data_IF_165062154060
#
_entry.id   IF_165062154060
#
_cell.length_a   1.000
_cell.length_b   1.000
_cell.length_c   1.000
_cell.angle_alpha   90.00
_cell.angle_beta   90.00
_cell.angle_gamma   90.00
#
_symmetry.space_group_name_H-M   'P 1'
#
loop_
_entity.id
_entity.type
_entity.pdbx_description
1 polymer ?
#
# COMPACT_ATOMS: atom_id res chain seq x y z
N UNK A 1 3.77 -20.43 18.96
CA UNK A 1 2.97 -20.09 17.95
C UNK A 1 3.01 -18.31 17.35
N UNK A 2 3.36 -18.30 16.48
CA UNK A 2 4.16 -16.98 16.05
C UNK A 2 3.05 -16.02 15.87
N UNK A 3 3.14 -14.92 16.53
CA UNK A 3 2.50 -14.07 16.55
C UNK A 3 1.74 -13.62 14.83
N UNK A 4 0.90 -13.10 14.77
CA UNK A 4 0.50 -12.57 13.06
C UNK A 4 1.58 -11.50 12.60
N UNK A 5 1.32 -10.95 13.65
CA UNK A 5 2.39 -9.35 12.89
C UNK A 5 4.02 -9.75 12.58
N UNK A 6 4.78 -11.27 13.47
CA UNK A 6 5.79 -11.26 13.33
C UNK A 6 5.84 -12.41 12.21
N UNK A 7 4.40 -12.93 11.50
CA UNK A 7 4.92 -13.83 10.32
C UNK A 7 4.38 -12.60 9.12
N UNK A 8 3.76 -11.70 9.31
CA UNK A 8 3.76 -10.56 8.28
C UNK A 8 5.01 -9.78 8.26
N UNK A 9 6.13 -9.19 9.46
CA UNK A 9 7.20 -8.85 9.13
C UNK A 9 8.17 -9.98 8.32
N UNK A 10 7.74 -11.61 8.43
CA UNK A 10 8.49 -12.82 7.83
C UNK A 10 8.13 -12.36 6.56
N UNK A 11 7.29 -12.18 5.91
CA UNK A 11 6.54 -12.31 4.55
C UNK A 11 6.71 -10.81 3.71
N UNK A 12 6.79 -9.50 4.72
CA UNK A 12 7.60 -8.21 4.17
C UNK A 12 9.01 -8.46 4.01
N UNK A 13 9.85 -9.40 5.00
CA UNK A 13 11.48 -9.00 4.37
C UNK A 13 11.42 -10.27 2.77
N UNK A 14 10.42 -11.07 2.33
CA UNK A 14 10.82 -11.56 1.54
C UNK A 14 10.58 -10.97 0.00
N UNK A 15 11.55 -11.18 -0.60
CA UNK A 15 11.23 -10.47 -2.07
C UNK A 15 10.11 -12.02 -2.46
N UNK A 16 9.11 -11.03 -3.33
CA UNK A 16 8.03 -11.94 -3.63
C UNK A 16 8.23 -11.97 -5.33
N UNK A 17 9.24 -11.64 -5.94
CA UNK A 17 9.18 -11.94 -7.50
C UNK A 17 10.80 -10.78 -7.78
N UNK A 18 11.70 -11.33 -8.56
CA UNK A 18 12.85 -10.99 -8.86
C UNK A 18 12.92 -11.22 -10.30
N UNK A 19 13.72 -10.35 -11.12
CA UNK A 19 13.86 -10.72 -12.48
C UNK A 19 15.37 -9.99 -12.73
N UNK A 20 16.49 -10.44 -13.30
CA UNK A 20 17.43 -9.61 -14.05
C UNK A 20 18.26 -8.45 -13.50
N UNK A 21 16.96 -7.25 -13.70
CA UNK A 21 17.36 -5.31 -13.00
C UNK A 21 16.04 -5.58 -12.28
N UNK A 22 15.19 -6.03 -11.06
CA UNK A 22 14.31 -5.77 -10.25
C UNK A 22 13.35 -6.97 -9.86
N UNK A 23 13.39 -6.60 -8.18
CA UNK A 23 13.14 -6.98 -7.26
C UNK A 23 11.43 -6.45 -6.72
N UNK A 24 10.57 -7.20 -6.64
CA UNK A 24 9.62 -7.09 -5.82
C UNK A 24 9.31 -7.24 -4.64
N UNK A 25 9.44 -6.37 -3.89
CA UNK A 25 9.13 -6.04 -2.53
C UNK A 25 8.15 -5.54 -2.00
N UNK A 26 7.84 -6.32 -0.46
CA UNK A 26 6.51 -5.87 0.13
C UNK A 26 6.79 -4.53 0.44
N UNK A 27 5.69 -3.55 -0.11
CA UNK A 27 5.52 -1.85 0.47
C UNK A 27 5.66 -2.35 2.02
N UNK A 28 6.53 -1.28 2.63
CA UNK A 28 6.29 -1.38 4.38
C UNK A 28 6.29 0.53 4.21
N UNK A 29 6.21 0.77 5.82
CA UNK A 29 5.81 1.88 6.12
C UNK A 29 7.17 2.94 6.16
N UNK A 30 8.54 2.58 5.57
CA UNK A 30 9.62 3.39 5.42
C UNK A 30 9.76 3.44 4.27
N UNK A 31 8.67 3.21 3.27
CA UNK A 31 9.18 3.35 1.32
C UNK A 31 7.87 4.99 1.63
N UNK A 32 7.61 5.40 2.53
CA UNK A 32 6.85 6.78 2.77
C UNK A 32 7.58 7.70 1.81
N UNK A 33 8.25 8.23 2.23
CA UNK A 33 9.27 9.25 1.90
C UNK A 33 9.47 9.43 -0.09
N UNK A 34 9.41 8.03 -0.64
CA UNK A 34 9.86 8.06 -1.85
C UNK A 34 8.22 7.77 -2.34
N UNK A 35 7.24 7.22 -1.95
CA UNK A 35 6.22 7.07 -1.88
C UNK A 35 4.93 8.54 -2.59
N UNK A 36 5.59 9.50 -1.71
CA UNK A 36 5.30 10.76 -1.82
C UNK A 36 5.86 11.30 -2.53
N UNK A 37 7.08 11.65 -3.09
CA UNK A 37 7.83 12.20 -4.24
C UNK A 37 6.68 11.48 -5.44
N UNK A 38 6.24 10.30 -5.89
CA UNK A 38 5.23 9.64 -6.75
C UNK A 38 3.61 10.39 -6.55
N UNK A 39 3.23 10.10 -5.92
CA UNK A 39 2.07 10.19 -5.38
C UNK A 39 1.35 11.83 -4.94
N UNK A 40 2.20 12.84 -4.82
CA UNK A 40 2.34 13.97 -5.01
C UNK A 40 2.76 14.89 -5.68
N UNK A 41 3.58 14.09 -7.00
CA UNK A 41 3.99 14.54 -8.48
C UNK A 41 2.16 14.80 -9.18
N UNK A 42 2.03 15.97 -9.63
CA UNK A 42 0.93 16.11 -10.75
C UNK A 42 1.09 15.83 -12.23
N UNK A 43 2.67 15.79 -12.02
CA UNK A 43 2.66 14.81 -13.60
C UNK A 43 2.18 13.42 -13.54
N UNK A 44 2.84 12.91 -12.62
CA UNK A 44 2.68 11.55 -12.15
C UNK A 44 0.47 11.05 -12.16
N UNK A 45 0.67 12.14 -11.45
CA UNK A 45 -1.22 11.77 -11.14
C UNK A 45 -2.30 12.16 -11.86
N UNK A 46 -2.11 13.16 -13.26
CA UNK A 46 -2.51 13.54 -14.00
C UNK A 46 -3.73 12.66 -14.89
N UNK A 47 -3.51 11.39 -14.39
CA UNK A 47 -4.34 9.92 -14.97
C UNK A 47 -4.84 9.37 -13.89
N UNK A 48 -4.76 10.10 -12.54
CA UNK A 48 -4.68 9.67 -11.54
C UNK A 48 -6.06 10.39 -10.51
N UNK A 49 -6.26 11.17 -11.00
CA UNK A 49 -7.12 12.12 -10.54
C UNK A 49 -6.60 13.08 -9.86
N UNK A 50 -5.69 13.40 -9.50
CA UNK A 50 -4.90 15.05 -9.02
C UNK A 50 -3.85 14.25 -8.21
N UNK A 51 -2.54 15.45 -8.11
CA UNK A 51 -1.77 14.72 -7.00
C UNK A 51 -2.02 14.74 -5.40
N UNK A 52 -2.32 13.56 -5.03
CA UNK A 52 -2.50 13.24 -3.27
C UNK A 52 -1.80 14.23 -2.29
N UNK A 53 -2.08 14.75 -1.23
CA UNK A 53 -1.26 15.64 -0.25
C UNK A 53 -0.55 14.15 0.70
N UNK A 54 -0.18 14.95 1.73
CA UNK A 54 0.57 13.95 2.86
C UNK A 54 -0.56 12.75 3.69
N UNK A 55 -1.70 13.43 4.09
CA UNK A 55 -2.85 12.39 4.78
C UNK A 55 -3.27 11.20 3.84
N UNK A 56 -3.65 11.73 2.36
CA UNK A 56 -3.81 10.56 1.60
C UNK A 56 -2.90 9.59 0.85
N UNK A 57 -1.36 10.18 1.18
CA UNK A 57 -0.73 9.42 1.36
C UNK A 57 -0.53 8.54 2.04
N UNK A 58 -0.51 8.72 3.19
CA UNK A 58 -0.44 7.92 4.69
C UNK A 58 -2.27 7.13 4.89
N UNK A 59 -2.84 7.38 4.55
CA UNK A 59 -3.91 6.60 4.17
C UNK A 59 -3.89 5.84 3.34
N UNK A 60 -3.33 5.86 2.17
CA UNK A 60 -3.30 5.15 0.96
C UNK A 60 -2.29 4.07 1.69
N UNK A 61 -1.09 4.20 1.75
CA UNK A 61 -0.29 3.42 2.74
C UNK A 61 -0.60 2.57 3.57
N UNK A 62 -1.35 3.23 4.53
CA UNK A 62 -2.16 2.28 5.69
C UNK A 62 -2.64 1.31 5.18
N UNK A 63 -3.67 1.84 3.98
CA UNK A 63 -4.70 0.71 3.10
C UNK A 63 -3.94 -0.37 2.49
N UNK A 64 -2.57 -0.07 1.77
CA UNK A 64 -1.40 -1.00 1.13
C UNK A 64 -0.98 -1.92 2.28
N UNK A 65 -0.86 -1.49 3.45
CA UNK A 65 -0.04 -2.71 4.31
C UNK A 65 -0.99 -3.27 4.93
N UNK A 66 -2.21 -2.77 5.42
CA UNK A 66 -3.27 -3.35 5.87
C UNK A 66 -4.11 -4.71 5.60
N UNK A 67 -4.22 -4.20 3.91
CA UNK A 67 -4.65 -5.08 2.91
C UNK A 67 -3.73 -6.20 2.52
N UNK A 68 -2.65 -6.32 2.72
CA UNK A 68 -1.82 -7.35 2.89
C UNK A 68 -2.36 -8.68 3.13
N UNK A 69 -3.70 -9.26 3.03
CA UNK A 69 -3.89 -10.78 3.62
C UNK A 69 -3.56 -11.51 2.67
N UNK A 70 -2.89 -12.67 3.02
CA UNK A 70 -2.44 -14.12 2.26
C UNK A 70 -3.78 -14.45 1.56
N UNK A 71 -3.90 -14.41 0.03
CA UNK A 71 -5.10 -14.33 -0.58
C UNK A 71 -6.19 -15.74 -0.02
N UNK A 72 -7.16 -15.16 0.89
CA UNK A 72 -8.05 -15.99 1.31
C UNK A 72 -8.84 -15.61 1.66
N UNK A 73 -10.36 -15.39 0.96
CA UNK A 73 -11.51 -14.25 1.43
C UNK A 73 -11.81 -12.73 1.66
N UNK A 74 -12.39 -12.00 0.65
CA UNK A 74 -12.74 -11.14 0.83
C UNK A 74 -14.68 -11.32 0.79
N UNK A 75 -14.81 -11.01 2.14
CA UNK A 75 -16.12 -10.55 2.15
C UNK A 75 -16.42 -9.05 2.43
N UNK A 76 -17.27 -8.18 1.13
CA UNK A 76 -18.10 -7.56 1.64
C UNK A 76 -17.91 -6.21 2.53
N UNK A 77 -18.39 -5.09 2.08
CA UNK A 77 -18.72 -3.98 2.89
C UNK A 77 -18.48 -2.57 2.88
N UNK A 78 -19.91 -1.99 1.73
CA UNK A 78 -20.63 -0.76 1.79
C UNK A 78 -19.80 0.52 1.69
N UNK A 79 -20.49 0.90 0.50
CA UNK A 79 -19.95 3.03 0.75
C UNK A 79 -21.11 3.08 0.94
N UNK A 80 -21.16 3.90 2.28
CA UNK A 80 -22.69 4.87 2.50
C UNK A 80 -22.22 6.41 1.89
N UNK A 81 -22.59 6.51 1.34
CA UNK A 81 -22.83 7.63 1.20
C UNK A 81 -23.50 8.77 2.14
N UNK A 82 -22.64 9.93 2.47
CA UNK A 82 -22.93 11.23 3.33
C UNK A 82 -22.89 12.28 2.54
N UNK A 83 -23.87 12.85 2.45
CA UNK A 83 -24.16 14.37 2.01
C UNK A 83 -25.83 14.48 1.80
N UNK A 84 -26.83 15.40 2.31
CA UNK A 84 -26.63 16.22 2.70
C UNK A 84 -27.64 16.27 4.32
#
# INVERSE_FOLDING_TARGET
MIRPEEKIRELCRAVILETDRLVLQPLTLDDRPALCAILQDDRTMIHYGGAFDEAMTDAWLKRRWTGMKPSGSVSGGSSAKVTA
#
